data_IF_836193983827
#
_entry.id   IF_836193983827
#
_cell.length_a   1.000
_cell.length_b   1.000
_cell.length_c   1.000
_cell.angle_alpha   90.00
_cell.angle_beta   90.00
_cell.angle_gamma   90.00
#
_symmetry.space_group_name_H-M   'P 1'
#
loop_
_entity.id
_entity.type
_entity.pdbx_description
1 polymer ?
#
# COMPACT_ATOMS: atom_id res chain seq x y z
N UNK A 1 -22.03 -16.00 -19.68
CA UNK A 1 -22.14 -17.10 -18.48
C UNK A 1 -21.03 -17.47 -18.23
N UNK A 2 -20.18 -17.78 -17.55
CA UNK A 2 -19.36 -18.69 -16.60
C UNK A 2 -18.69 -17.52 -15.39
N UNK A 3 -19.09 -19.01 -14.57
CA UNK A 3 -19.24 -18.64 -12.91
C UNK A 3 -18.30 -17.87 -12.42
N UNK A 4 -18.69 -16.96 -11.47
CA UNK A 4 -17.51 -16.31 -10.87
C UNK A 4 -16.78 -17.36 -9.81
N UNK A 5 -15.31 -17.78 -10.06
CA UNK A 5 -14.92 -18.31 -9.07
C UNK A 5 -15.50 -17.38 -7.79
N UNK A 6 -16.16 -18.05 -6.70
CA UNK A 6 -16.37 -17.93 -4.91
C UNK A 6 -15.00 -18.07 -4.83
N UNK A 7 -14.28 -16.85 -4.53
CA UNK A 7 -13.63 -16.27 -3.84
C UNK A 7 -12.98 -17.18 -2.58
N UNK A 8 -12.25 -18.10 -2.31
CA UNK A 8 -12.56 -18.94 -0.75
C UNK A 8 -11.79 -18.15 0.57
N UNK A 9 -11.93 -16.68 0.27
CA UNK A 9 -11.88 -16.01 1.45
C UNK A 9 -13.39 -16.28 2.17
N UNK A 10 -14.67 -16.72 1.75
CA UNK A 10 -15.82 -16.97 2.56
C UNK A 10 -15.63 -17.59 3.86
N UNK A 11 -14.55 -18.16 3.85
CA UNK A 11 -14.15 -18.63 5.09
C UNK A 11 -14.05 -17.71 6.95
N UNK A 12 -13.81 -16.37 6.64
CA UNK A 12 -13.84 -15.58 7.55
C UNK A 12 -15.30 -15.05 8.03
N UNK A 13 -15.98 -15.09 9.09
CA UNK A 13 -16.90 -14.68 9.63
C UNK A 13 -16.50 -13.28 9.21
N UNK A 14 -17.16 -12.41 8.71
CA UNK A 14 -16.91 -11.22 8.11
C UNK A 14 -17.66 -10.34 9.43
N UNK A 15 -18.74 -10.69 10.12
CA UNK A 15 -18.74 -10.00 11.40
C UNK A 15 -17.51 -10.28 12.37
N UNK A 16 -16.90 -11.01 12.68
CA UNK A 16 -15.79 -11.56 13.21
C UNK A 16 -14.52 -10.87 12.70
N UNK A 17 -14.60 -10.85 11.51
CA UNK A 17 -13.22 -10.12 11.06
C UNK A 17 -13.52 -8.48 11.40
N UNK A 18 -14.96 -7.64 10.59
CA UNK A 18 -14.95 -6.29 11.34
C UNK A 18 -15.11 -5.92 12.76
N UNK A 19 -15.12 -6.87 13.32
CA UNK A 19 -15.29 -6.55 15.05
C UNK A 19 -13.54 -6.80 15.21
N UNK A 20 -12.75 -6.99 14.75
CA UNK A 20 -11.22 -7.28 14.84
C UNK A 20 -10.90 -5.79 14.80
N UNK A 21 -11.25 -5.23 13.52
CA UNK A 21 -10.95 -3.92 12.88
C UNK A 21 -11.66 -3.15 13.90
N UNK A 22 -12.75 -2.99 14.63
CA UNK A 22 -13.03 -2.35 15.12
C UNK A 22 -12.54 -1.93 16.87
N UNK A 23 -12.13 -3.29 17.24
CA UNK A 23 -11.49 -3.03 18.56
C UNK A 23 -10.13 -2.63 18.51
N UNK A 24 -9.07 -2.81 17.15
CA UNK A 24 -7.56 -3.31 17.31
C UNK A 24 -7.16 -1.78 15.76
N UNK A 25 -7.79 -1.88 15.11
CA UNK A 25 -7.80 -1.72 13.30
C UNK A 25 -7.03 -2.30 12.96
N UNK A 26 -6.68 -3.46 13.03
CA UNK A 26 -6.22 -4.71 13.11
C UNK A 26 -6.86 -6.08 13.03
N UNK A 27 -6.90 -6.95 11.79
CA UNK A 27 -7.01 -8.19 11.70
C UNK A 27 -6.06 -9.11 11.20
N UNK A 28 -6.32 -10.52 11.71
CA UNK A 28 -5.51 -11.55 10.56
C UNK A 28 -5.75 -12.03 10.33
N UNK A 29 -5.98 -12.73 8.74
CA UNK A 29 -6.28 -13.49 7.58
C UNK A 29 -5.95 -14.62 7.72
N UNK A 30 -6.29 -15.90 7.40
CA UNK A 30 -5.26 -16.92 7.16
C UNK A 30 -5.78 -16.83 5.08
N UNK A 31 -4.51 -17.39 4.64
CA UNK A 31 -4.60 -17.84 3.28
C UNK A 31 -4.84 -19.15 3.18
N UNK A 32 -5.08 -19.32 2.05
CA UNK A 32 -4.80 -20.81 1.32
C UNK A 32 -2.92 -21.46 1.16
N UNK A 33 -2.53 -22.06 1.26
CA UNK A 33 -1.15 -22.25 1.00
C UNK A 33 -0.58 -21.83 -0.60
N UNK A 34 -1.64 -21.91 -2.04
CA UNK A 34 -1.40 -21.66 -2.65
C UNK A 34 -0.90 -20.15 -2.97
N UNK A 35 -2.06 -19.01 -2.41
CA UNK A 35 -1.60 -17.94 -2.42
C UNK A 35 -1.13 -17.44 -1.35
N UNK A 36 -0.04 -18.47 -0.46
CA UNK A 36 0.99 -18.09 0.54
C UNK A 36 2.35 -18.28 -0.35
N UNK A 37 2.11 -18.71 -1.89
CA UNK A 37 3.41 -18.85 -2.29
C UNK A 37 3.98 -17.96 -2.92
N UNK A 38 2.80 -17.61 -3.78
CA UNK A 38 2.79 -16.06 -4.39
C UNK A 38 4.00 -15.01 -3.92
N UNK A 39 3.55 -14.56 -2.69
CA UNK A 39 5.06 -13.63 -2.06
C UNK A 39 5.81 -13.78 -1.45
N UNK A 40 5.89 -14.97 -1.29
CA UNK A 40 7.05 -16.02 -0.98
C UNK A 40 8.37 -16.28 -2.05
N UNK A 41 7.91 -16.24 -3.52
CA UNK A 41 8.86 -15.92 -4.30
C UNK A 41 8.94 -14.63 -5.12
N UNK A 42 7.90 -13.62 -4.64
CA UNK A 42 8.05 -12.57 -5.14
C UNK A 42 8.87 -12.22 -3.90
N UNK A 43 9.22 -11.80 -2.59
CA UNK A 43 10.46 -11.82 -2.11
C UNK A 43 11.79 -11.94 -2.21
N UNK A 44 11.78 -13.30 -3.03
CA UNK A 44 12.81 -13.42 -3.60
C UNK A 44 13.21 -12.85 -4.91
N UNK A 45 12.33 -12.97 -5.94
CA UNK A 45 12.87 -12.42 -6.90
C UNK A 45 13.07 -10.68 -6.98
N UNK A 46 12.20 -10.06 -6.27
CA UNK A 46 12.24 -8.44 -6.01
C UNK A 46 13.51 -8.45 -5.44
N UNK A 47 13.43 -8.90 -4.03
CA UNK A 47 15.61 -9.31 -3.61
C UNK A 47 16.33 -9.30 -4.62
N UNK A 48 16.83 -10.11 -5.23
CA UNK A 48 17.57 -9.76 -6.84
C UNK A 48 17.61 -8.83 -7.47
N UNK A 49 16.19 -8.21 -7.97
CA UNK A 49 16.24 -7.16 -8.23
C UNK A 49 16.67 -5.78 -8.03
N UNK A 50 16.28 -5.78 -6.67
CA UNK A 50 16.50 -4.58 -6.22
C UNK A 50 17.80 -4.27 -5.82
N UNK A 51 18.87 -5.67 -5.68
CA UNK A 51 20.29 -5.52 -5.72
C UNK A 51 20.99 -5.01 -7.25
N UNK A 52 20.13 -5.40 -8.57
CA UNK A 52 20.90 -5.17 -9.44
C UNK A 52 20.84 -3.36 -9.98
N UNK A 53 19.13 -3.58 -9.28
CA UNK A 53 19.00 -2.06 -9.30
C UNK A 53 19.59 -1.30 -8.66
N UNK A 54 20.16 -1.13 -7.43
CA UNK A 54 21.47 -0.85 -7.25
C UNK A 54 22.85 -0.69 -7.53
N UNK A 55 23.15 -1.33 -8.53
CA UNK A 55 24.26 -1.47 -9.57
C UNK A 55 24.63 -0.43 -10.58
N UNK A 56 22.71 -0.06 -10.61
CA UNK A 56 22.61 0.70 -11.98
C UNK A 56 22.62 2.46 -11.58
N UNK A 57 23.53 3.31 -12.45
CA UNK A 57 23.33 4.79 -12.68
C UNK A 57 22.16 4.88 -11.92
N UNK A 58 21.46 5.99 -11.25
CA UNK A 58 20.08 6.88 -11.49
C UNK A 58 19.59 6.79 -12.17
N UNK A 59 19.67 6.68 -13.61
CA UNK A 59 19.39 7.49 -15.15
C UNK A 59 19.03 5.96 -15.54
N UNK A 60 19.39 4.82 -15.06
CA UNK A 60 19.54 3.64 -15.62
C UNK A 60 18.15 2.73 -14.94
N UNK A 61 17.60 2.91 -13.34
CA UNK A 61 17.13 2.56 -12.64
C UNK A 61 15.72 2.48 -13.20
N UNK A 62 14.64 1.29 -12.96
CA UNK A 62 13.63 1.29 -13.95
C UNK A 62 13.07 1.98 -12.71
N UNK A 63 11.93 3.59 -13.46
CA UNK A 63 11.14 4.24 -12.88
C UNK A 63 9.63 4.61 -13.84
N UNK A 64 8.63 4.76 -13.62
CA UNK A 64 7.73 5.34 -14.43
C UNK A 64 6.48 6.15 -13.46
N UNK A 65 6.00 7.03 -14.07
CA UNK A 65 5.00 7.74 -13.72
C UNK A 65 3.47 7.11 -13.18
N UNK A 66 3.27 7.85 -12.47
CA UNK A 66 1.71 7.13 -12.65
C UNK A 66 0.68 7.99 -13.67
N UNK A 67 1.00 9.16 -13.50
CA UNK A 67 0.50 10.00 -14.64
C UNK A 67 1.59 9.99 -15.86
N UNK A 68 0.58 11.13 -16.94
CA UNK A 68 1.47 11.37 -17.80
C UNK A 68 2.56 12.57 -17.74
N UNK A 69 2.52 12.92 -16.45
CA UNK A 69 3.54 13.89 -16.02
C UNK A 69 4.82 13.10 -16.63
N UNK A 70 5.85 14.08 -17.50
CA UNK A 70 7.04 13.51 -18.04
C UNK A 70 8.22 14.65 -17.08
N UNK A 71 9.06 13.76 -16.66
CA UNK A 71 10.44 13.68 -16.35
C UNK A 71 10.94 15.10 -16.90
N UNK A 72 11.04 16.11 -16.83
CA UNK A 72 11.79 17.14 -17.66
C UNK A 72 10.75 18.45 -18.38
N UNK A 73 9.79 17.93 -18.39
CA UNK A 73 8.94 19.57 -18.50
C UNK A 73 8.76 20.16 -17.21
N UNK A 74 9.72 21.33 -17.25
CA UNK A 74 9.19 22.33 -16.29
C UNK A 74 8.20 21.95 -15.22
N UNK A 75 8.33 21.81 -14.27
CA UNK A 75 7.24 21.56 -13.22
C UNK A 75 6.28 22.94 -13.58
N UNK A 76 5.30 22.06 -13.99
CA UNK A 76 4.38 23.40 -15.31
C UNK A 76 3.72 23.51 -13.77
N UNK A 77 4.24 24.79 -13.03
CA UNK A 77 3.19 25.53 -12.74
C UNK A 77 1.56 26.01 -12.74
N UNK A 78 1.30 25.64 -13.97
CA UNK A 78 -0.14 25.72 -14.48
C UNK A 78 -1.05 24.38 -14.21
N UNK A 79 -0.01 23.56 -13.90
CA UNK A 79 -1.36 22.17 -13.64
C UNK A 79 -1.60 22.42 -11.77
N UNK A 80 -2.63 23.00 -11.83
CA UNK A 80 -3.60 23.81 -10.82
C UNK A 80 -3.59 22.49 -9.48
N UNK A 81 -3.70 21.58 -9.55
CA UNK A 81 -3.65 19.91 -8.91
C UNK A 81 -1.75 20.41 -8.16
N UNK A 82 -0.73 20.40 -8.78
CA UNK A 82 0.50 20.37 -8.11
C UNK A 82 0.53 21.91 -7.28
N UNK A 83 -0.03 22.72 -7.34
CA UNK A 83 0.22 23.69 -6.60
C UNK A 83 -0.81 23.91 -5.32
N UNK A 84 -1.93 23.44 -5.73
CA UNK A 84 -2.64 23.45 -4.78
C UNK A 84 -2.41 22.16 -3.39
N UNK A 85 -1.83 21.06 -4.05
CA UNK A 85 -1.82 19.36 -3.27
C UNK A 85 -0.72 19.27 -3.82
N UNK A 86 0.44 19.59 -3.00
CA UNK A 86 1.91 19.08 -3.04
C UNK A 86 2.14 18.21 -2.66
N UNK A 87 2.00 17.68 -1.16
CA UNK A 87 2.38 16.57 -1.13
C UNK A 87 1.64 14.95 -1.46
N UNK A 88 0.42 15.16 -1.70
CA UNK A 88 -0.41 14.09 -2.78
C UNK A 88 0.10 13.66 -3.84
N UNK A 89 0.50 15.07 -4.92
CA UNK A 89 0.99 14.91 -5.74
C UNK A 89 2.48 14.37 -6.02
N UNK A 90 2.79 14.45 -4.71
CA UNK A 90 4.31 13.87 -5.15
C UNK A 90 5.08 12.73 -4.63
N UNK A 91 5.64 11.66 -5.44
CA UNK A 91 6.24 10.26 -5.44
C UNK A 91 4.98 9.48 -5.78
N UNK A 92 4.13 10.00 -6.94
CA UNK A 92 3.41 9.13 -8.08
C UNK A 92 4.20 8.70 -8.89
N UNK A 93 5.11 7.06 -8.45
CA UNK A 93 5.73 6.74 -9.62
C UNK A 93 5.45 5.35 -9.19
N UNK A 94 6.14 4.26 -10.20
CA UNK A 94 6.34 2.78 -10.24
C UNK A 94 7.66 2.52 -10.12
N UNK A 95 8.51 1.44 -9.71
CA UNK A 95 9.68 1.01 -10.03
C UNK A 95 10.07 0.95 -8.94
N UNK A 96 12.11 1.39 -8.93
CA UNK A 96 13.21 1.50 -8.01
C UNK A 96 12.67 2.76 -7.12
N UNK A 97 12.62 3.13 -6.19
CA UNK A 97 12.98 3.75 -4.61
C UNK A 97 13.77 3.57 -3.66
N UNK A 98 14.69 4.50 -2.97
CA UNK A 98 14.96 4.17 -2.06
C UNK A 98 15.34 5.35 -0.98
N UNK A 99 15.11 4.81 0.35
CA UNK A 99 15.08 6.02 1.20
C UNK A 99 16.51 6.01 2.34
N UNK A 100 16.86 6.33 3.33
CA UNK A 100 17.95 5.90 4.41
C UNK A 100 17.82 4.91 4.78
N UNK A 101 16.26 4.38 5.13
CA UNK A 101 16.11 3.25 5.89
C UNK A 101 16.20 1.76 4.91
N UNK A 102 15.59 2.23 3.90
CA UNK A 102 15.58 1.07 2.70
C UNK A 102 15.63 1.15 1.46
N UNK A 103 15.62 0.60 0.52
CA UNK A 103 15.15 -0.02 -0.94
C UNK A 103 14.35 -0.54 -1.27
N UNK A 104 13.29 -0.33 -2.26
CA UNK A 104 11.69 -0.79 -2.83
C UNK A 104 11.54 -0.76 -3.63
N UNK A 105 10.72 -2.02 -4.31
CA UNK A 105 9.98 -1.48 -5.60
C UNK A 105 8.65 -1.21 -5.00
N UNK A 106 7.99 -0.09 -5.86
CA UNK A 106 7.00 0.22 -5.96
C UNK A 106 6.01 -0.09 -7.40
N UNK A 107 4.89 -0.74 -7.29
CA UNK A 107 4.32 -1.38 -8.00
C UNK A 107 2.42 -1.01 -7.87
N UNK A 108 1.90 -0.61 -8.87
CA UNK A 108 0.39 -0.26 -8.94
C UNK A 108 -0.35 -1.19 -10.53
N UNK A 109 -1.26 -1.06 -10.24
CA UNK A 109 -2.35 -2.24 -11.11
C UNK A 109 -2.33 -0.86 -12.58
N UNK A 110 -2.07 -1.83 -13.61
CA UNK A 110 -2.13 -0.93 -14.75
C UNK A 110 -3.75 -1.11 -15.10
N UNK A 111 -4.20 0.37 -15.68
CA UNK A 111 -5.61 0.37 -15.93
C UNK A 111 -6.07 -0.02 -17.10
N UNK A 112 -6.70 -0.63 -17.70
CA UNK A 112 -7.34 -0.93 -19.19
C UNK A 112 -8.03 0.44 -19.44
N UNK A 113 -8.28 1.00 -19.05
CA UNK A 113 -8.84 2.58 -19.50
C UNK A 113 -7.45 3.46 -20.12
N UNK A 114 -6.53 3.17 -19.04
CA UNK A 114 -5.31 3.82 -19.35
C UNK A 114 -4.36 3.79 -20.46
N UNK A 115 -4.42 2.57 -21.34
CA UNK A 115 -4.14 1.63 -22.48
C UNK A 115 -2.25 1.25 -22.04
N UNK A 116 -2.11 1.39 -20.55
CA UNK A 116 -0.66 1.45 -19.86
C UNK A 116 -0.44 -0.36 -20.52
N UNK A 117 0.38 -0.43 -21.37
CA UNK A 117 1.07 -1.43 -21.57
C UNK A 117 1.57 -2.77 -20.46
N UNK A 118 1.64 -3.29 -20.20
CA UNK A 118 1.43 -4.88 -19.11
C UNK A 118 2.26 -6.04 -20.32
N UNK A 119 3.70 -6.58 -19.76
CA UNK A 119 4.61 -5.86 -19.20
C UNK A 119 4.96 -4.54 -19.50
N UNK A 120 5.98 -3.34 -18.79
CA UNK A 120 6.30 -2.13 -19.06
C UNK A 120 7.43 -2.48 -19.81
N UNK A 121 8.19 -1.97 -21.09
CA UNK A 121 8.77 -2.00 -21.87
C UNK A 121 10.04 -2.34 -21.21
N UNK A 122 10.33 -1.95 -20.13
CA UNK A 122 11.45 -2.41 -19.37
C UNK A 122 11.90 -3.50 -19.04
N UNK A 123 10.46 -4.55 -18.79
CA UNK A 123 10.92 -5.39 -18.66
C UNK A 123 10.95 -6.73 -20.49
N UNK A 124 10.48 -6.04 -21.12
CA UNK A 124 10.00 -6.92 -22.71
C UNK A 124 11.57 -7.31 -23.29
N UNK A 125 12.87 -6.79 -22.60
CA UNK A 125 13.64 -7.34 -22.88
C UNK A 125 14.33 -8.73 -23.31
N UNK A 126 13.94 -9.82 -22.25
CA UNK A 126 14.25 -10.95 -22.06
C UNK A 126 12.79 -11.49 -21.64
N UNK A 127 12.57 -13.14 -22.15
CA UNK A 127 11.41 -13.69 -21.61
C UNK A 127 11.51 -14.20 -19.92
N UNK A 128 12.86 -14.05 -19.03
CA UNK A 128 13.23 -13.79 -18.02
C UNK A 128 12.28 -12.85 -17.02
N UNK A 129 12.35 -11.61 -17.97
CA UNK A 129 11.98 -10.59 -17.71
C UNK A 129 10.47 -10.21 -17.78
N UNK A 130 10.20 -10.64 -18.76
CA UNK A 130 8.07 -10.92 -18.94
C UNK A 130 8.17 -11.93 -18.02
N UNK A 131 8.05 -13.03 -17.52
CA UNK A 131 7.85 -13.89 -16.52
C UNK A 131 7.93 -13.43 -15.03
N UNK A 132 8.76 -12.68 -14.78
CA UNK A 132 9.21 -11.70 -13.65
C UNK A 132 8.20 -10.81 -13.31
N UNK A 133 7.72 -9.99 -14.60
CA UNK A 133 6.38 -8.93 -14.58
C UNK A 133 5.12 -9.54 -14.85
N UNK A 134 4.83 -10.60 -15.14
CA UNK A 134 3.52 -11.56 -14.70
C UNK A 134 3.53 -12.18 -13.65
N UNK A 135 4.51 -12.79 -12.60
CA UNK A 135 4.58 -12.93 -11.25
C UNK A 135 4.32 -11.53 -10.53
N UNK A 136 4.68 -10.19 -10.31
CA UNK A 136 4.25 -9.26 -9.81
C UNK A 136 2.70 -8.96 -10.29
N UNK A 137 2.34 -8.90 -11.32
CA UNK A 137 0.93 -8.57 -11.89
C UNK A 137 -0.13 -9.72 -11.13
N UNK A 138 0.33 -10.90 -11.29
CA UNK A 138 -0.28 -11.68 -9.93
C UNK A 138 -0.36 -11.65 -8.78
N UNK A 139 1.18 -10.95 -8.00
CA UNK A 139 0.77 -10.38 -6.89
C UNK A 139 0.10 -9.59 -6.35
N UNK A 140 0.10 -8.74 -7.69
CA UNK A 140 -0.79 -7.01 -7.24
C UNK A 140 -2.57 -7.81 -6.95
N UNK A 141 -2.90 -8.61 -8.01
CA UNK A 141 -4.13 -8.71 -8.51
C UNK A 141 -4.82 -9.44 -7.33
N UNK A 142 -3.65 -10.84 -6.62
CA UNK A 142 -3.30 -11.34 -5.45
C UNK A 142 -4.05 -10.18 -4.38
N UNK A 143 -3.31 -9.41 -3.84
CA UNK A 143 -3.52 -8.34 -2.94
C UNK A 143 -4.86 -7.48 -2.58
N UNK A 144 -4.78 -7.13 -4.01
CA UNK A 144 -6.28 -6.54 -4.66
C UNK A 144 -6.94 -7.60 -4.27
N UNK A 145 -7.98 -8.48 -4.38
CA UNK A 145 -8.52 -9.14 -4.32
C UNK A 145 -8.82 -9.22 -2.80
N UNK A 146 -7.65 -9.34 -1.90
CA UNK A 146 -7.91 -9.62 -0.49
C UNK A 146 -8.14 -8.35 -0.04
N UNK A 147 -8.15 -7.26 -0.59
CA UNK A 147 -8.07 -6.22 0.02
C UNK A 147 -9.79 -5.57 -0.15
N UNK A 148 -9.65 -5.99 -1.47
CA UNK A 148 -11.47 -5.68 -1.71
C UNK A 148 -12.67 -6.90 -1.20
N UNK A 149 -11.85 -8.04 -0.58
CA UNK A 149 -13.06 -8.63 0.01
C UNK A 149 -13.01 -8.19 1.21
N UNK A 150 -12.13 -7.84 1.90
CA UNK A 150 -12.05 -7.26 3.57
C UNK A 150 -13.22 -6.13 3.42
N UNK A 151 -12.84 -5.34 2.06
CA UNK A 151 -13.98 -3.76 2.15
C UNK A 151 -15.30 -4.60 1.93
N UNK A 152 -15.71 -5.54 1.00
CA UNK A 152 -17.09 -6.16 1.41
C UNK A 152 -17.60 -6.82 2.84
N UNK A 153 -16.39 -7.30 3.46
CA UNK A 153 -17.39 -7.67 4.32
C UNK A 153 -17.55 -6.94 5.33
N UNK A 154 -16.56 -5.36 5.47
CA UNK A 154 -16.69 -3.89 5.65
C UNK A 154 -18.26 -3.56 5.20
N UNK A 155 -18.55 -3.67 3.94
CA UNK A 155 -19.80 -2.79 3.53
C UNK A 155 -21.24 -3.64 3.76
N UNK A 156 -20.66 -5.13 4.05
CA UNK A 156 -22.11 -5.79 4.38
C UNK A 156 -22.08 -5.84 6.18
N UNK A 157 -21.21 -5.04 6.65
CA UNK A 157 -21.52 -5.69 8.28
C UNK A 157 -22.11 -3.96 8.92
N UNK A 158 -21.22 -3.49 8.12
CA UNK A 158 -21.57 -1.73 8.69
C UNK A 158 -22.58 -0.69 7.51
N UNK A 159 -23.05 -1.71 6.82
CA UNK A 159 -24.44 -1.40 5.37
C UNK A 159 -23.52 -0.17 5.34
N UNK A 160 -22.41 -0.31 4.00
CA UNK A 160 -21.79 0.96 3.19
C UNK A 160 -21.98 0.32 1.99
N UNK A 161 -22.76 1.02 1.26
CA UNK A 161 -23.07 1.03 -0.45
C UNK A 161 -22.01 0.52 -0.94
N UNK A 162 -22.46 -0.27 -1.42
CA UNK A 162 -20.87 -1.43 -2.35
C UNK A 162 -20.85 -1.29 -3.27
N UNK A 163 -22.21 -0.33 -4.54
CA UNK A 163 -21.84 0.02 -5.58
C UNK A 163 -21.23 0.96 -5.50
N UNK A 164 -21.60 2.06 -4.98
CA UNK A 164 -20.50 3.22 -4.95
C UNK A 164 -19.32 2.95 -4.08
N UNK A 165 -18.94 2.13 -3.66
CA UNK A 165 -17.41 1.92 -2.82
C UNK A 165 -16.61 1.15 -3.98
N UNK A 166 -17.06 0.06 -5.19
CA UNK A 166 -16.31 -0.61 -5.71
C UNK A 166 -16.57 -0.23 -7.08
N UNK A 167 -17.74 0.84 -7.50
CA UNK A 167 -17.71 1.20 -8.86
C UNK A 167 -17.06 2.78 -8.72
N UNK A 168 -17.70 3.93 -7.88
CA UNK A 168 -17.05 5.47 -8.01
C UNK A 168 -16.56 5.14 -7.59
N UNK A 169 -15.35 4.85 -6.31
CA UNK A 169 -14.79 4.92 -4.76
C UNK A 169 -12.78 4.32 -5.71
N UNK A 170 -13.26 3.36 -5.39
CA UNK A 170 -12.20 2.41 -5.97
C UNK A 170 -12.28 2.54 -7.68
N UNK A 171 -10.37 2.13 -8.33
CA UNK A 171 -10.10 1.98 -9.49
C UNK A 171 -10.85 0.60 -10.09
N UNK A 172 -10.91 0.74 -11.37
CA UNK A 172 -11.61 -0.83 -12.28
C UNK A 172 -10.02 -1.38 -12.09
N UNK A 173 -10.29 -2.93 -12.32
CA UNK A 173 -9.69 -3.90 -12.38
C UNK A 173 -8.97 -4.40 -13.80
N UNK A 174 -9.99 -3.87 -14.88
CA UNK A 174 -9.68 -4.32 -16.10
C UNK A 174 -8.30 -4.46 -16.45
N UNK A 175 -7.80 -5.35 -16.91
CA UNK A 175 -6.55 -5.51 -17.65
C UNK A 175 -6.48 -5.31 -18.89
N UNK A 176 -5.10 -3.94 -18.97
CA UNK A 176 -4.91 -3.93 -20.52
C UNK A 176 -4.81 -4.50 -21.08
N UNK A 177 -5.43 -5.08 -22.66
CA UNK A 177 -5.35 -5.81 -23.75
C UNK A 177 -5.42 -5.01 -24.79
N UNK A 178 -3.97 -5.58 -25.95
CA UNK A 178 -4.57 -5.23 -26.96
C UNK A 178 -6.02 -4.42 -27.66
N UNK A 179 -6.44 -5.60 -27.60
CA UNK A 179 -7.95 -5.50 -27.93
C UNK A 179 -8.98 -4.62 -27.40
N UNK A 180 -8.69 -3.91 -26.48
CA UNK A 180 -9.42 -2.74 -25.43
C UNK A 180 -9.97 -2.20 -26.30
N UNK A 181 -11.57 -2.04 -26.91
CA UNK A 181 -12.39 -0.94 -27.22
C UNK A 181 -12.82 -0.21 -26.36
N UNK A 182 -12.82 0.30 -25.09
CA UNK A 182 -13.17 1.02 -24.25
C UNK A 182 -12.44 2.15 -24.79
N UNK A 183 -13.07 3.36 -24.11
CA UNK A 183 -12.80 4.85 -24.01
C UNK A 183 -11.47 4.77 -22.86
N UNK A 184 -10.17 5.40 -24.04
CA UNK A 184 -9.17 5.69 -23.11
C UNK A 184 -9.42 7.02 -22.18
N UNK A 185 -8.87 7.04 -21.17
CA UNK A 185 -8.54 8.38 -20.29
C UNK A 185 -7.01 8.57 -20.40
N UNK A 186 -5.85 9.44 -20.96
CA UNK A 186 -4.49 8.93 -21.03
C UNK A 186 -4.23 10.01 -19.97
N UNK A 187 -5.00 10.18 -18.93
CA UNK A 187 -4.60 11.22 -17.84
C UNK A 187 -3.38 10.82 -16.91
N UNK A 188 -3.66 9.61 -16.61
CA UNK A 188 -3.69 8.44 -15.56
C UNK A 188 -2.95 7.13 -16.20
N UNK A 189 -1.53 6.67 -15.73
CA UNK A 189 -1.60 5.36 -16.26
C UNK A 189 -1.92 3.68 -15.25
N UNK A 190 -1.86 4.04 -14.28
CA UNK A 190 -1.65 3.22 -12.75
C UNK A 190 -2.64 3.77 -12.13
N UNK A 191 -3.32 2.77 -11.26
CA UNK A 191 -4.53 2.68 -10.21
C UNK A 191 -3.90 4.11 -9.08
N UNK A 192 -4.68 3.54 -8.25
CA UNK A 192 -4.37 4.81 -6.84
C UNK A 192 -3.95 3.83 -5.89
N UNK A 193 -4.38 2.62 -5.72
CA UNK A 193 -3.71 1.16 -4.68
C UNK A 193 -2.37 1.03 -5.11
N UNK A 194 -1.71 1.14 -4.17
CA UNK A 194 0.26 0.61 -3.84
C UNK A 194 0.71 -0.65 -3.56
N UNK A 195 1.69 -0.79 -4.27
CA UNK A 195 2.10 -2.03 -3.32
C UNK A 195 3.37 -2.00 -3.41
N UNK A 196 3.74 -1.82 -1.89
CA UNK A 196 5.14 -1.76 -1.73
C UNK A 196 6.32 -2.66 -1.09
N UNK A 197 7.40 -3.07 -2.12
CA UNK A 197 8.11 -4.34 -1.49
C UNK A 197 9.46 -3.89 -0.89
N UNK A 198 9.50 -3.54 0.42
CA UNK A 198 10.68 -3.42 0.93
C UNK A 198 11.30 -3.79 1.18
N UNK A 199 12.93 -3.90 1.41
CA UNK A 199 14.24 -4.61 1.81
C UNK A 199 14.73 -3.38 2.64
N UNK A 200 14.70 -3.62 4.04
CA UNK A 200 14.88 -2.47 5.34
C UNK A 200 16.11 -3.39 5.30
N UNK A 201 17.54 -1.93 5.10
CA UNK A 201 18.65 -1.64 5.63
C UNK A 201 18.68 -2.49 7.20
N UNK A 202 20.21 -2.83 7.32
CA UNK A 202 20.47 -3.54 8.53
C UNK A 202 20.89 -2.13 9.42
N UNK A 203 20.49 -2.27 10.55
CA UNK A 203 21.06 -1.33 11.40
C UNK A 203 22.13 -1.89 12.33
N UNK A 204 22.54 -2.95 12.58
CA UNK A 204 23.52 -3.62 13.29
C UNK A 204 23.63 -5.02 13.59
N UNK A 205 24.35 -5.40 14.15
CA UNK A 205 24.35 -6.78 14.11
C UNK A 205 23.50 -7.31 15.62
N UNK A 206 23.25 -6.56 16.30
CA UNK A 206 22.62 -6.27 18.09
C UNK A 206 21.88 -5.11 18.22
N UNK A 207 20.86 -5.30 18.57
CA UNK A 207 19.94 -4.68 19.04
C UNK A 207 20.59 -3.12 20.25
N UNK A 208 21.14 -3.87 21.11
CA UNK A 208 22.01 -3.04 21.84
C UNK A 208 22.87 -1.81 21.20
N UNK A 209 23.22 -2.20 20.17
CA UNK A 209 24.73 -1.56 19.05
C UNK A 209 23.65 -0.21 18.30
N UNK A 210 22.34 -0.32 18.34
CA UNK A 210 21.37 0.99 17.84
C UNK A 210 20.51 1.96 18.84
N UNK A 211 20.86 2.84 18.21
CA UNK A 211 19.32 4.05 18.75
C UNK A 211 17.95 3.37 18.44
N UNK A 212 17.49 3.16 19.30
CA UNK A 212 15.95 2.53 19.84
C UNK A 212 15.50 3.12 19.11
N UNK A 213 15.63 4.41 18.79
CA UNK A 213 14.82 5.04 18.09
C UNK A 213 15.08 5.24 16.64
N UNK A 214 16.05 4.68 15.87
CA UNK A 214 16.68 4.68 14.59
C UNK A 214 15.56 3.60 14.03
N UNK A 215 14.10 3.87 14.13
CA UNK A 215 13.20 2.68 13.15
C UNK A 215 13.90 2.92 11.98
N UNK A 216 13.30 1.16 11.65
CA UNK A 216 13.51 1.33 10.07
C UNK A 216 12.72 1.79 9.47
N UNK A 217 10.83 1.92 9.94
CA UNK A 217 9.84 2.54 9.81
C UNK A 217 9.60 2.95 11.23
N UNK A 218 9.61 4.83 10.76
CA UNK A 218 8.79 4.95 12.08
C UNK A 218 7.72 4.85 11.84
N UNK A 219 6.58 5.37 13.48
CA UNK A 219 5.52 5.89 13.65
C UNK A 219 4.56 6.15 12.52
N UNK A 220 3.76 5.49 12.27
CA UNK A 220 2.42 6.06 11.36
C UNK A 220 1.41 5.99 11.57
N UNK A 221 -0.14 6.17 10.50
CA UNK A 221 -1.40 5.56 9.86
C UNK A 221 -1.11 5.27 9.07
N UNK A 222 -1.74 4.71 8.32
CA UNK A 222 -2.20 4.52 6.83
C UNK A 222 -2.80 5.37 6.26
N UNK A 223 -3.03 5.38 5.09
CA UNK A 223 -3.79 6.95 4.65
C UNK A 223 -4.97 6.24 3.75
N UNK A 224 -4.91 5.05 3.28
CA UNK A 224 -6.06 4.39 2.30
C UNK A 224 -7.15 3.76 3.15
N UNK A 225 -8.05 3.10 2.61
CA UNK A 225 -9.05 2.45 3.08
C UNK A 225 -8.65 1.13 4.06
N UNK A 226 -7.59 -0.02 3.20
CA UNK A 226 -7.10 -0.98 4.19
C UNK A 226 -5.50 -1.67 3.39
N UNK A 227 -4.71 -1.55 4.11
CA UNK A 227 -3.61 -2.16 3.90
C UNK A 227 -3.97 -3.64 4.18
N UNK A 228 -3.42 -4.49 3.37
CA UNK A 228 -2.94 -6.53 3.21
C UNK A 228 -1.35 -6.60 3.26
N UNK A 229 -0.82 -7.27 4.60
CA UNK A 229 0.81 -7.36 4.01
C UNK A 229 0.74 -8.49 4.27
N UNK A 230 1.36 -9.95 3.15
CA UNK A 230 2.24 -10.85 3.99
C UNK A 230 2.93 -10.76 4.58
N UNK A 231 2.91 -11.68 5.71
CA UNK A 231 4.09 -11.76 7.05
C UNK A 231 5.31 -11.31 6.41
N UNK A 232 6.06 -10.02 7.06
CA UNK A 232 7.81 -10.21 6.42
C UNK A 232 8.60 -11.15 7.05
N UNK A 233 9.82 -11.53 6.12
CA UNK A 233 10.92 -12.28 5.74
C UNK A 233 11.35 -12.66 7.37
N UNK A 234 11.55 -11.52 8.31
CA UNK A 234 11.74 -11.20 9.35
C UNK A 234 10.62 -10.68 10.37
N UNK A 235 9.88 -11.40 11.45
CA UNK A 235 8.89 -10.52 12.26
C UNK A 235 9.59 -9.02 12.34
N UNK A 236 8.99 -7.94 12.61
CA UNK A 236 9.19 -6.95 13.12
C UNK A 236 8.60 -5.64 13.32
N UNK A 237 6.89 -5.99 12.79
CA UNK A 237 5.95 -5.08 12.81
C UNK A 237 5.50 -5.01 14.13
N UNK A 238 5.22 -3.52 14.60
CA UNK A 238 4.48 -3.41 16.09
C UNK A 238 3.55 -2.20 15.70
N UNK A 239 2.26 -2.88 16.66
CA UNK A 239 1.11 -1.93 16.65
C UNK A 239 1.14 -1.34 17.44
N UNK A 240 0.43 -0.21 18.03
CA UNK A 240 -0.15 0.37 19.25
C UNK A 240 -1.29 -0.14 19.73
N UNK A 241 -1.22 -0.71 20.59
CA UNK A 241 -1.90 -1.00 21.76
C UNK A 241 -3.05 -0.30 22.52
N UNK A 242 -3.91 0.91 22.19
CA UNK A 242 -4.37 1.56 22.84
C UNK A 242 -4.92 1.44 24.03
N UNK A 243 -5.43 -0.05 24.44
CA UNK A 243 -5.98 -0.11 25.63
C UNK A 243 -4.80 -0.59 26.80
N UNK A 244 -4.45 -1.36 26.25
CA UNK A 244 -2.61 -1.79 27.10
C UNK A 244 -1.89 -0.77 27.53
N UNK A 245 -1.69 0.49 26.21
CA UNK A 245 -1.09 1.27 26.51
C UNK A 245 0.89 1.03 26.41
N UNK A 246 0.67 -0.08 25.23
CA UNK A 246 2.24 -0.45 24.54
C UNK A 246 2.04 -1.29 23.29
N UNK A 247 3.29 -0.92 22.97
CA UNK A 247 3.99 -1.40 21.17
C UNK A 247 3.88 -3.09 21.27
N UNK A 248 2.89 -3.76 20.51
CA UNK A 248 2.46 -5.31 20.55
C UNK A 248 3.45 -5.83 19.26
N UNK A 249 3.79 -6.78 19.39
CA UNK A 249 4.70 -7.12 18.03
C UNK A 249 3.25 -8.32 17.28
N UNK A 250 3.09 -7.80 16.07
CA UNK A 250 2.00 -8.95 15.52
C UNK A 250 2.31 -9.90 14.72
N UNK A 251 3.26 -10.05 14.63
CA UNK A 251 3.81 -11.33 13.62
C UNK A 251 4.85 -12.13 14.27
N UNK A 252 5.02 -12.19 15.73
CA UNK A 252 5.86 -13.25 16.63
C UNK A 252 5.08 -14.29 16.43
N UNK A 253 3.75 -14.61 16.18
CA UNK A 253 3.25 -15.40 16.02
C UNK A 253 2.26 -16.21 14.77
N UNK A 254 2.94 -15.56 13.59
CA UNK A 254 2.28 -15.74 12.23
C UNK A 254 3.27 -16.20 11.60
N UNK A 255 2.56 -17.18 11.19
CA UNK A 255 2.93 -18.43 9.67
C UNK A 255 2.69 -17.34 8.55
N UNK A 256 3.42 -17.93 7.34
CA UNK A 256 3.49 -17.36 6.09
C UNK A 256 1.67 -17.77 5.52
N UNK A 257 1.33 -18.60 6.32
CA UNK A 257 -0.35 -18.61 5.64
C UNK A 257 -0.97 -17.29 6.42
N UNK A 258 -0.63 -16.58 7.50
CA UNK A 258 -1.13 -15.14 7.91
C UNK A 258 -0.77 -13.94 7.34
N UNK A 259 -1.88 -13.09 6.76
CA UNK A 259 -2.17 -11.83 6.08
C UNK A 259 -2.82 -10.99 7.31
N UNK A 260 -1.66 -10.02 7.54
CA UNK A 260 -2.29 -9.22 8.10
C UNK A 260 -2.53 -7.91 7.20
N UNK A 261 -4.03 -7.52 8.25
CA UNK A 261 -5.05 -6.47 7.56
C UNK A 261 -4.87 -4.87 8.44
N UNK A 262 -4.66 -3.89 7.68
CA UNK A 262 -5.18 -2.92 9.02
C UNK A 262 -5.53 -1.77 8.52
N UNK A 263 -6.60 -1.25 9.53
CA UNK A 263 -7.67 0.17 8.43
C UNK A 263 -6.31 1.66 8.20
N UNK A 264 -7.18 1.85 7.54
CA UNK A 264 -6.65 3.02 6.94
C UNK A 264 -7.20 4.30 6.97
N UNK A 265 -7.36 5.63 7.16
CA UNK A 265 -7.67 6.51 7.20
C UNK A 265 -8.86 6.67 6.56
N UNK A 266 -8.84 6.39 5.69
CA UNK A 266 -9.96 7.05 4.38
C UNK A 266 -11.02 6.35 4.98
N UNK A 267 -10.40 4.77 5.79
CA UNK A 267 -11.54 4.04 6.15
C UNK A 267 -11.93 4.32 7.35
N UNK A 268 -11.04 4.98 8.46
CA UNK A 268 -11.47 5.52 9.53
C UNK A 268 -12.06 6.77 9.12
N UNK A 269 -12.56 8.03 8.09
CA UNK A 269 -12.79 8.58 8.20
C UNK A 269 -14.77 8.14 7.45
N UNK A 270 -14.65 7.10 6.40
CA UNK A 270 -15.79 6.66 5.97
C UNK A 270 -16.92 5.80 7.48
N UNK A 271 -15.82 5.27 8.32
CA UNK A 271 -16.96 4.94 9.14
C UNK A 271 -17.27 5.51 10.74
N UNK A 272 -16.77 6.93 10.38
CA UNK A 272 -16.88 7.87 11.34
C UNK A 272 -16.15 7.63 12.64
N UNK A 273 -15.07 6.72 12.27
CA UNK A 273 -13.88 6.33 13.22
C UNK A 273 -14.68 5.60 14.25
N UNK A 274 -15.77 4.50 13.97
CA UNK A 274 -15.97 3.22 14.55
C UNK A 274 -15.03 2.68 13.66
N UNK A 275 -14.29 1.85 12.98
CA UNK A 275 -13.12 1.61 12.74
C UNK A 275 -11.44 2.65 12.62
N UNK A 276 -10.95 2.67 13.25
CA UNK A 276 -10.11 4.02 13.56
C UNK A 276 -8.47 2.94 12.48
N UNK A 277 -7.41 3.68 12.33
CA UNK A 277 -6.51 3.50 11.49
C UNK A 277 -5.35 3.11 12.94
N UNK A 278 -4.58 2.26 13.01
CA UNK A 278 -3.83 2.33 13.99
C UNK A 278 -2.46 2.65 13.74
N UNK A 279 -1.98 2.97 14.81
CA UNK A 279 -0.74 3.56 14.62
C UNK A 279 0.40 1.92 14.56
N UNK A 280 1.26 2.33 13.92
CA UNK A 280 2.31 0.98 13.30
C UNK A 280 3.62 1.56 13.08
N UNK A 281 4.71 0.78 13.63
CA UNK A 281 5.91 0.67 13.05
C UNK A 281 6.94 -0.78 13.62
N UNK A 282 7.81 0.16 12.62
CA UNK A 282 8.92 -1.33 12.18
C UNK A 282 10.09 -0.89 13.19
N UNK A 283 10.46 -1.01 14.11
CA UNK A 283 11.85 -0.71 14.95
C UNK A 283 13.38 -1.02 14.25
N UNK A 284 14.50 -0.69 14.44
CA UNK A 284 15.53 -1.30 14.18
C UNK A 284 15.78 -2.56 13.93
N UNK A 285 16.18 -2.71 12.72
CA UNK A 285 16.00 -4.87 12.00
C UNK A 285 17.90 -4.48 12.02
N UNK A 286 18.30 -5.56 13.02
CA UNK A 286 19.44 -5.54 13.44
C UNK A 286 19.37 -7.21 13.18
N UNK A 287 20.12 -7.61 12.53
CA UNK A 287 20.47 -8.72 11.73
C UNK A 287 22.24 -9.16 11.46
N UNK A 288 22.49 -10.74 11.37
CA UNK A 288 24.09 -10.88 11.25
C UNK A 288 24.34 -10.56 10.28
N UNK A 289 23.93 -11.00 8.97
CA UNK A 289 23.93 -10.47 7.51
C UNK A 289 22.90 -9.63 7.00
N UNK A 290 23.90 -9.24 6.12
CA UNK A 290 23.02 -8.03 4.74
C UNK A 290 21.93 -8.82 4.05
N UNK A 291 22.48 -10.10 4.16
CA UNK A 291 21.78 -11.41 3.20
C UNK A 291 20.52 -11.86 4.13
N UNK A 292 19.88 -11.73 5.27
CA UNK A 292 18.95 -12.05 5.91
C UNK A 292 18.38 -10.81 6.41
N UNK A 293 18.23 -9.90 5.73
CA UNK A 293 17.83 -8.34 6.15
C UNK A 293 16.16 -8.75 6.12
N UNK A 294 15.02 -7.98 6.89
CA UNK A 294 13.87 -8.42 7.10
C UNK A 294 13.20 -7.48 5.70
N UNK A 295 12.79 -8.18 4.79
CA UNK A 295 11.43 -7.59 3.30
C UNK A 295 9.77 -7.87 4.07
N UNK A 296 9.45 -6.52 3.85
CA UNK A 296 7.61 -6.76 3.75
C UNK A 296 7.16 -5.92 2.39
N UNK A 297 5.95 -6.25 2.36
CA UNK A 297 5.72 -5.85 1.06
C UNK A 297 3.40 -5.58 1.44
N UNK A 298 3.20 -4.34 1.93
CA UNK A 298 2.24 -4.03 2.19
C UNK A 298 1.79 -3.58 0.91
N UNK A 299 0.65 -3.72 0.32
CA UNK A 299 -0.61 -3.64 -0.30
C UNK A 299 -1.63 -2.75 0.18
N UNK A 300 -1.82 -0.76 -0.29
CA UNK A 300 -2.07 -0.19 0.62
C UNK A 300 -3.92 -0.26 -0.44
N UNK A 301 -4.85 -0.45 -0.04
CA UNK A 301 -5.81 -0.43 -1.35
C UNK A 301 -6.19 0.93 -0.81
N UNK A 302 -6.67 1.78 -2.07
CA UNK A 302 -7.03 3.48 -1.91
C UNK A 302 -7.95 4.03 -2.84
N UNK A 303 -8.90 4.47 -2.13
CA UNK A 303 -9.90 5.40 -3.28
C UNK A 303 -8.60 6.44 -4.23
N UNK A 304 -9.91 6.44 -5.32
CA UNK A 304 -9.06 7.64 -6.67
C UNK A 304 -9.00 8.67 -6.33
N UNK A 305 -7.74 9.57 -6.37
CA UNK A 305 -7.98 10.35 -5.93
C UNK A 305 -8.39 11.82 -5.38
N UNK A 306 -9.59 11.62 -6.96
CA UNK A 306 -10.79 12.27 -7.47
C UNK A 306 -12.13 11.88 -6.81
N UNK A 307 -12.18 11.01 -6.28
CA UNK A 307 -13.38 10.37 -5.69
C UNK A 307 -14.30 11.05 -4.44
N UNK A 308 -15.47 11.19 -4.18
CA UNK A 308 -15.78 11.87 -3.46
C UNK A 308 -15.85 11.18 -2.23
N UNK A 309 -15.73 11.61 -1.06
CA UNK A 309 -15.68 10.67 0.24
C UNK A 309 -17.00 10.37 0.89
N UNK A 310 -17.75 11.64 0.64
CA UNK A 310 -19.27 11.54 1.46
C UNK A 310 -20.03 12.30 0.29
N UNK A 311 -20.56 11.61 -0.43
CA UNK A 311 -21.14 11.82 -1.89
C UNK A 311 -23.04 12.34 -1.14
N UNK A 312 -23.29 11.78 -0.02
CA UNK A 312 -24.19 12.44 0.69
C UNK A 312 -24.46 13.56 1.23
N UNK A 313 -23.32 14.20 1.41
CA UNK A 313 -23.21 15.50 1.90
C UNK A 313 -23.77 16.47 1.02
N UNK A 314 -24.22 18.08 1.62
CA UNK A 314 -24.39 19.03 0.17
C UNK A 314 -23.21 19.37 -0.67
N UNK A 315 -23.41 19.38 -1.75
CA UNK A 315 -22.19 19.97 -3.06
C UNK A 315 -20.95 20.91 -2.12
N UNK A 316 -21.09 21.80 -1.62
CA UNK A 316 -20.51 22.76 -1.06
C UNK A 316 -19.42 22.03 0.23
N UNK A 317 -19.74 21.05 0.69
CA UNK A 317 -19.13 20.09 1.95
C UNK A 317 -18.83 18.87 1.39
N UNK A 318 -19.09 18.48 -0.20
CA UNK A 318 -17.85 16.89 -0.70
C UNK A 318 -16.63 17.67 -0.19
N UNK A 319 -16.06 16.25 0.05
CA UNK A 319 -14.56 16.20 0.13
C UNK A 319 -14.26 14.96 -1.04
N UNK A 320 -13.19 15.04 -1.70
CA UNK A 320 -11.95 14.87 -2.49
C UNK A 320 -11.53 13.72 -1.46
N UNK A 321 -10.93 12.18 -2.20
CA UNK A 321 -9.77 11.87 -1.30
C UNK A 321 -8.69 12.48 -1.29
N UNK A 322 -8.35 13.30 -2.37
CA UNK A 322 -7.18 14.04 -2.14
C UNK A 322 -7.37 15.12 -0.97
N UNK A 323 -8.26 15.96 -1.25
CA UNK A 323 -8.34 16.59 -0.46
C UNK A 323 -8.38 16.83 1.58
N UNK A 324 -9.41 15.21 1.16
CA UNK A 324 -8.30 15.13 2.86
C UNK A 324 -7.52 14.45 3.12
N UNK A 325 -6.46 14.02 2.37
CA UNK A 325 -5.45 13.96 2.56
C UNK A 325 -4.75 14.93 2.77
N UNK A 326 -4.33 16.03 1.60
CA UNK A 326 -3.86 17.50 2.14
C UNK A 326 -4.41 18.23 2.97
N UNK A 327 -5.60 18.41 2.97
CA UNK A 327 -6.21 19.29 4.44
C UNK A 327 -7.02 18.79 5.61
N UNK A 328 -6.64 17.75 6.05
CA UNK A 328 -7.29 16.92 6.61
C UNK A 328 -5.56 15.87 7.54
N UNK A 329 -5.67 15.19 6.84
CA UNK A 329 -4.49 14.11 7.26
C UNK A 329 -3.24 14.53 7.33
N UNK A 330 -3.09 15.58 6.33
CA UNK A 330 -1.32 16.32 6.28
C UNK A 330 -1.15 17.35 7.32
N UNK A 331 -2.67 18.07 7.47
CA UNK A 331 -2.20 18.98 8.20
C UNK A 331 -2.82 19.38 9.80
N UNK A 332 -3.62 18.21 9.68
CA UNK A 332 -3.95 18.61 11.41
C UNK A 332 -3.88 16.93 11.97
N UNK A 333 -2.65 16.10 11.58
CA UNK A 333 -2.80 15.12 12.76
C UNK A 333 -1.91 15.18 13.96
N UNK A 334 -1.90 15.30 15.05
CA UNK A 334 -1.18 15.76 16.21
C UNK A 334 -0.55 14.87 16.36
N UNK A 335 -0.02 13.74 15.85
CA UNK A 335 1.40 12.61 16.31
C UNK A 335 2.46 12.85 15.19
N UNK A 336 1.62 13.82 13.99
CA UNK A 336 2.62 14.20 12.85
C UNK A 336 3.73 15.24 13.46
N UNK A 337 4.63 15.09 12.90
CA UNK A 337 6.02 16.04 13.73
C UNK A 337 5.72 16.91 12.30
N UNK A 338 5.33 18.47 12.52
CA UNK A 338 5.67 19.75 11.41
C UNK A 338 6.95 19.73 11.12
N UNK A 339 7.89 19.40 11.72
CA UNK A 339 9.34 19.74 11.51
C UNK A 339 10.13 18.28 12.07
N UNK A 340 10.93 18.36 11.26
CA UNK A 340 11.57 16.48 11.52
C UNK A 340 12.58 16.80 12.58
N UNK A 341 12.90 18.05 12.76
CA UNK A 341 14.04 18.67 13.69
C UNK A 341 13.20 18.89 15.37
N UNK A 342 11.83 18.62 15.16
CA UNK A 342 11.30 18.26 16.77
C UNK A 342 11.32 17.43 17.45
N UNK A 343 11.37 17.42 18.46
CA UNK A 343 11.26 15.39 19.37
C UNK A 343 10.07 15.20 18.81
N UNK A 344 10.48 13.28 18.55
CA UNK A 344 9.24 12.53 18.80
C UNK A 344 8.13 13.49 19.78
N UNK A 345 6.66 13.43 19.32
CA UNK A 345 5.50 13.19 20.23
C UNK A 345 6.05 12.25 21.37
N UNK A 346 6.15 12.65 22.40
CA UNK A 346 6.42 11.35 23.31
C UNK A 346 5.40 9.85 23.09
N UNK A 347 6.68 9.34 23.05
CA UNK A 347 5.35 7.84 23.49
C UNK A 347 4.52 7.73 23.73
N UNK A 348 3.20 7.48 23.58
CA UNK A 348 2.17 7.57 23.96
C UNK A 348 1.72 6.70 24.85
#
# INVERSE_FOLDING_TARGET
>A
MGNAYESPFFAVNAATFVQNLQNFGFARLEVTSEQAKIPQLAFERVRKWLVEQMELSKEKRWVDYVDVSKAGETDNSSDSYYSSHPNVSRGRRVGFSSDRNREYMQLRLPIAASGTPWPPVYFQDSNENKEFATDLLTLLELLDDISRDCMKAVCEVLNIDERWLFEELLDDRTRPTDSFTGSRDPSYQYGASVLRVYNYRNKGRSPAEVDPNDFSCGVHADLGLVTVSPVATVPGLQMWNLERMNWVEVEENASTLHFSVFAGETLGLLTHGVISAPLHRVPPICVESESGRQMSMPYFLRAKPGACLNPKAPKAEQITCRDFMEDVVFKKRLWRRENSNNPAPPDY
#
